data_IF_311565027064
#
_entry.id   IF_311565027064
#
_cell.length_a   1.000
_cell.length_b   1.000
_cell.length_c   1.000
_cell.angle_alpha   90.00
_cell.angle_beta   90.00
_cell.angle_gamma   90.00
#
_symmetry.space_group_name_H-M   'P 1'
#
loop_
_entity.id
_entity.type
_entity.pdbx_description
1 polymer ?
#
# COMPACT_ATOMS: atom_id res chain seq x y z
N UNK A 1 -6.74 -18.04 -3.88
CA UNK A 1 -7.37 -18.57 -3.19
C UNK A 1 -7.38 -17.80 -1.58
N UNK A 2 -6.03 -18.09 -0.76
CA UNK A 2 -6.09 -17.04 -0.10
C UNK A 2 -7.30 -15.45 -0.20
N UNK A 3 -6.16 -14.85 -0.74
CA UNK A 3 -6.42 -13.80 -1.35
C UNK A 3 -8.23 -12.93 -1.32
N UNK A 4 -8.54 -13.95 -2.02
CA UNK A 4 -9.94 -13.84 -2.15
C UNK A 4 -10.58 -13.95 -1.17
N UNK A 5 -10.10 -14.88 -0.08
CA UNK A 5 -11.07 -14.98 1.02
C UNK A 5 -10.54 -14.03 2.33
N UNK A 6 -9.74 -13.61 2.05
CA UNK A 6 -9.38 -11.82 2.87
C UNK A 6 -10.13 -11.17 2.48
N UNK A 7 -10.02 -10.87 1.18
CA UNK A 7 -10.69 -9.75 0.37
C UNK A 7 -12.62 -10.15 0.96
N UNK A 8 -12.90 -11.13 0.55
CA UNK A 8 -13.64 -11.37 1.05
C UNK A 8 -14.34 -10.89 2.87
N UNK A 9 -13.80 -11.25 3.55
CA UNK A 9 -14.14 -10.61 4.57
C UNK A 9 -13.95 -9.40 4.87
N UNK A 10 -13.13 -8.65 4.44
CA UNK A 10 -13.10 -7.10 5.03
C UNK A 10 -14.09 -6.45 4.00
N UNK A 11 -15.13 -6.98 3.03
CA UNK A 11 -16.29 -6.46 2.35
C UNK A 11 -17.09 -6.89 3.40
N UNK A 12 -17.30 -8.07 4.15
CA UNK A 12 -18.50 -8.50 4.70
C UNK A 12 -17.79 -7.79 5.94
N UNK A 13 -16.76 -7.49 6.51
CA UNK A 13 -16.80 -6.20 7.93
C UNK A 13 -17.30 -5.24 7.35
N UNK A 14 -17.05 -4.52 6.45
CA UNK A 14 -17.59 -2.98 5.97
C UNK A 14 -19.39 -2.78 5.95
N UNK A 15 -19.38 -4.19 5.34
CA UNK A 15 -21.51 -4.26 5.06
C UNK A 15 -21.62 -3.96 6.46
N UNK A 16 -21.58 -4.91 7.46
CA UNK A 16 -21.89 -4.89 8.65
C UNK A 16 -21.61 -4.06 9.99
N UNK A 17 -20.12 -3.59 9.93
CA UNK A 17 -20.25 -2.70 10.87
C UNK A 17 -19.80 -1.07 10.31
N UNK A 18 -20.08 -1.06 9.52
CA UNK A 18 -20.11 0.59 8.26
C UNK A 18 -18.86 1.12 8.23
N UNK A 19 -17.99 0.27 8.80
CA UNK A 19 -16.32 0.74 8.43
C UNK A 19 -15.62 -0.31 8.41
N UNK A 20 -14.19 -0.41 8.30
CA UNK A 20 -13.22 -1.63 8.20
C UNK A 20 -12.60 -1.75 9.36
N UNK A 21 -12.44 -0.95 10.45
CA UNK A 21 -11.49 -0.93 12.35
C UNK A 21 -11.39 -2.21 12.12
N UNK A 22 -12.61 -3.34 12.47
CA UNK A 22 -12.12 -4.50 12.70
C UNK A 22 -11.39 -5.50 12.04
N UNK A 23 -11.15 -5.34 10.92
CA UNK A 23 -10.01 -5.81 10.13
C UNK A 23 -8.84 -5.28 9.63
N UNK A 24 -8.36 -4.19 10.19
CA UNK A 24 -7.27 -3.57 9.92
C UNK A 24 -5.89 -4.17 10.16
N UNK A 25 -5.83 -5.12 11.22
CA UNK A 25 -4.84 -5.71 11.46
C UNK A 25 -4.26 -7.19 10.36
N UNK A 26 -5.36 -7.52 9.95
CA UNK A 26 -5.30 -8.38 8.52
C UNK A 26 -4.57 -7.67 7.36
N UNK A 27 -4.64 -6.28 6.91
CA UNK A 27 -3.89 -5.78 6.48
C UNK A 27 -2.84 -5.76 5.44
N UNK A 28 -1.77 -6.00 5.04
CA UNK A 28 -0.55 -6.03 4.07
C UNK A 28 -0.34 -3.90 4.82
N UNK A 29 0.43 -3.54 5.86
CA UNK A 29 0.58 -1.97 6.14
C UNK A 29 1.34 -1.57 4.12
N UNK A 30 1.10 -0.20 4.49
CA UNK A 30 1.67 1.15 3.97
C UNK A 30 3.04 0.32 3.52
N UNK A 31 3.98 0.39 4.58
CA UNK A 31 5.59 0.07 4.76
C UNK A 31 5.84 -1.14 3.77
N UNK A 32 5.40 -2.27 4.49
CA UNK A 32 5.55 -3.34 3.59
C UNK A 32 5.05 -3.70 2.28
N UNK A 33 4.02 -2.97 1.70
CA UNK A 33 3.73 -2.83 0.26
C UNK A 33 4.88 -1.71 -0.47
N UNK A 34 5.41 -1.00 0.03
CA UNK A 34 6.50 -0.37 -0.30
C UNK A 34 7.70 -1.00 -0.53
N UNK A 35 8.08 -2.24 0.12
CA UNK A 35 8.99 -2.43 0.59
C UNK A 35 9.41 -3.55 -0.49
N UNK A 36 7.81 -4.24 -1.01
CA UNK A 36 7.49 -5.02 -1.94
C UNK A 36 7.30 -4.63 -2.94
N UNK A 37 7.30 -3.42 -3.10
CA UNK A 37 7.19 -2.86 -4.78
C UNK A 37 8.92 -2.29 -5.03
N UNK A 38 9.80 -2.29 -4.07
CA UNK A 38 10.98 -1.64 -4.27
C UNK A 38 10.20 -0.11 -4.40
N UNK A 39 9.34 0.54 -3.92
CA UNK A 39 8.83 1.88 -3.61
C UNK A 39 10.31 2.94 -3.90
N UNK A 40 11.30 2.64 -2.57
CA UNK A 40 12.04 4.11 -2.73
C UNK A 40 13.56 3.54 -3.12
N UNK A 41 13.38 2.71 -4.13
CA UNK A 41 14.81 2.84 -5.10
C UNK A 41 14.08 3.80 -6.61
N UNK A 42 13.03 3.26 -6.91
CA UNK A 42 12.20 4.19 -7.80
C UNK A 42 12.15 5.73 -7.25
N UNK A 43 11.75 5.77 -6.18
CA UNK A 43 12.33 7.32 -5.49
C UNK A 43 13.42 7.73 -5.60
N UNK A 44 14.41 7.47 -5.36
CA UNK A 44 16.07 7.27 -5.01
C UNK A 44 16.31 7.75 -6.79
N UNK A 45 15.62 6.96 -7.61
CA UNK A 45 15.92 7.23 -8.82
C UNK A 45 15.57 8.09 -9.86
N UNK A 46 14.16 8.72 -9.34
CA UNK A 46 13.65 9.95 -9.65
C UNK A 46 14.45 11.43 -9.29
N UNK A 47 14.94 11.47 -8.07
CA UNK A 47 15.73 12.03 -6.91
C UNK A 47 17.33 12.36 -7.84
N UNK A 48 17.55 11.19 -8.40
CA UNK A 48 18.86 11.01 -8.99
C UNK A 48 18.78 12.07 -10.41
N UNK A 49 17.93 11.87 -10.78
CA UNK A 49 17.41 12.06 -12.64
C UNK A 49 16.94 13.42 -12.52
N UNK A 50 16.45 14.13 -11.30
CA UNK A 50 15.78 15.53 -11.33
C UNK A 50 16.41 16.10 -10.28
N UNK A 51 16.72 16.32 -9.13
CA UNK A 51 17.38 16.93 -8.46
C UNK A 51 18.78 17.98 -8.81
N UNK A 52 18.64 17.82 -9.94
CA UNK A 52 19.85 18.21 -11.21
C UNK A 52 18.80 19.73 -11.78
N UNK A 53 17.81 20.13 -11.41
CA UNK A 53 17.22 21.05 -11.55
C UNK A 53 17.67 22.43 -11.42
N UNK A 54 18.77 22.59 -11.98
CA UNK A 54 19.44 23.62 -12.59
C UNK A 54 18.23 23.61 -14.02
N UNK A 55 16.92 23.07 -13.76
CA UNK A 55 16.13 23.74 -15.02
C UNK A 55 16.10 25.31 -14.73
N UNK A 56 16.98 25.81 -15.33
CA UNK A 56 16.78 27.46 -15.79
C UNK A 56 16.70 27.81 -17.14
#
# INVERSE_FOLDING_TARGET
RAMNKAALNVYQSILDNGDQKAVIETMQTRAELYDFLNYHSFEQKLDALFTDGKNK
#
